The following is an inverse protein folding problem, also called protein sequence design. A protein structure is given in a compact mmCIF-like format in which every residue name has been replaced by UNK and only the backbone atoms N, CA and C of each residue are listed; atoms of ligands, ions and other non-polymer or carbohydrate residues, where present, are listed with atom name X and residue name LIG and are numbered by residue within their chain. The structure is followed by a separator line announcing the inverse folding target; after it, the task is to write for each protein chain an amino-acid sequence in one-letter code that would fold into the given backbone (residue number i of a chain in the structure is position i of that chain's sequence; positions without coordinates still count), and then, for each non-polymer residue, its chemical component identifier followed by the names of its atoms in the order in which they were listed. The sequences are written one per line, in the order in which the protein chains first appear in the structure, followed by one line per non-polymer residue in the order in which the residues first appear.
data_IF_592403144039
#
_entry.id   IF_592403144039
#
_cell.length_a   1.000
_cell.length_b   1.000
_cell.length_c   1.000
_cell.angle_alpha   90.00
_cell.angle_beta   90.00
_cell.angle_gamma   90.00
#
_symmetry.space_group_name_H-M   'P 1'
#
loop_
_entity.id
_entity.type
_entity.pdbx_description
1 polymer ?
#
# COMPACT_ATOMS: atom_id res chain seq x y z
N UNK A 1 9.70 24.66 30.99
CA UNK A 1 9.88 23.26 30.22
C UNK A 1 10.98 22.99 31.15
N UNK A 2 10.38 21.65 31.78
CA UNK A 2 11.12 20.19 32.17
C UNK A 2 10.53 18.70 31.94
N UNK A 3 11.20 17.93 31.47
CA UNK A 3 10.56 16.86 30.92
C UNK A 3 9.89 16.23 31.99
N UNK A 4 8.56 15.54 32.29
CA UNK A 4 8.74 14.97 33.44
C UNK A 4 8.59 13.34 32.64
N UNK A 5 9.78 13.29 33.39
CA UNK A 5 10.84 11.56 33.67
C UNK A 5 10.59 11.68 35.25
N UNK A 6 9.90 11.14 36.05
CA UNK A 6 10.03 10.73 37.29
C UNK A 6 10.92 9.56 37.57
N UNK A 7 12.00 9.99 38.23
CA UNK A 7 13.27 9.12 38.68
C UNK A 7 13.01 7.70 39.48
N UNK A 8 12.99 6.56 38.55
CA UNK A 8 12.71 5.59 39.43
C UNK A 8 14.07 5.26 40.21
N UNK A 9 13.09 5.61 42.13
CA UNK A 9 13.49 5.15 43.21
C UNK A 9 13.84 3.52 43.36
N UNK A 10 14.85 3.04 43.56
CA UNK A 10 15.19 1.81 44.23
C UNK A 10 15.11 0.90 42.86
N UNK A 11 16.26 0.73 42.27
CA UNK A 11 16.75 -0.32 41.35
C UNK A 11 17.85 -1.16 41.94
N UNK A 12 17.92 -2.26 42.81
CA UNK A 12 18.53 -2.93 42.96
C UNK A 12 18.87 -3.84 42.01
N UNK A 13 20.20 -4.33 41.46
CA UNK A 13 20.22 -4.69 40.30
C UNK A 13 20.23 -6.24 40.73
N UNK A 14 19.76 -7.27 39.91
CA UNK A 14 19.83 -9.22 40.23
C UNK A 14 19.31 -9.65 38.96
N UNK A 15 20.56 -10.35 38.18
CA UNK A 15 20.80 -10.59 36.63
C UNK A 15 20.03 -11.94 36.59
N UNK A 16 18.73 -12.29 35.93
CA UNK A 16 18.71 -13.24 36.01
C UNK A 16 17.28 -14.10 36.39
N UNK A 17 16.19 -13.08 36.69
CA UNK A 17 14.90 -13.55 37.64
C UNK A 17 13.70 -12.84 36.48
N UNK A 18 13.10 -12.84 35.86
CA UNK A 18 11.85 -12.41 35.22
C UNK A 18 10.27 -12.75 36.37
N UNK A 19 10.68 -11.59 37.28
CA UNK A 19 9.95 -10.79 38.12
C UNK A 19 8.41 -10.05 37.67
N UNK A 20 7.89 -10.81 37.32
CA UNK A 20 6.36 -10.32 36.58
C UNK A 20 6.06 -9.12 37.34
N UNK A 21 6.11 -8.02 36.70
CA UNK A 21 5.72 -6.61 37.45
C UNK A 21 4.44 -7.19 37.43
N UNK A 22 3.43 -7.17 38.46
CA UNK A 22 1.95 -7.13 38.23
C UNK A 22 2.38 -5.47 38.29
N UNK A 23 1.91 -5.31 37.06
CA UNK A 23 1.12 -3.91 36.68
C UNK A 23 0.48 -3.72 37.03
N UNK A 24 0.00 -3.00 37.21
CA UNK A 24 -1.59 -2.74 38.00
C UNK A 24 -1.89 -2.18 36.50
N UNK A 25 -3.11 -2.90 35.92
CA UNK A 25 -3.23 -2.54 34.81
C UNK A 25 -4.25 -1.19 34.72
N UNK A 26 -3.78 -0.27 34.13
CA UNK A 26 -4.95 0.64 34.22
C UNK A 26 -6.24 0.51 33.37
N UNK A 27 -7.37 0.88 33.77
CA UNK A 27 -8.89 0.50 33.60
C UNK A 27 -8.62 1.13 32.09
N UNK A 28 -8.36 -0.04 30.89
CA UNK A 28 -8.35 0.67 29.36
C UNK A 28 -7.87 0.54 28.71
N UNK A 29 -6.45 -0.09 29.39
CA UNK A 29 -5.10 -0.48 28.36
C UNK A 29 -4.83 -2.70 28.30
N UNK A 30 -5.51 -2.89 27.04
CA UNK A 30 -4.93 -4.06 26.98
C UNK A 30 -3.53 -4.37 26.20
N UNK A 31 -2.77 -5.45 27.14
CA UNK A 31 -1.60 -5.98 26.30
C UNK A 31 -1.55 -6.39 24.73
N UNK A 32 -0.52 -5.61 23.73
CA UNK A 32 -0.62 -5.28 22.17
C UNK A 32 0.36 -6.77 22.24
N UNK A 33 0.93 -7.31 23.45
CA UNK A 33 1.51 -8.73 23.05
C UNK A 33 0.59 -9.68 24.28
N UNK A 34 -0.48 -10.02 23.55
CA UNK A 34 -1.12 -11.58 24.52
C UNK A 34 -0.61 -12.17 23.01
N UNK A 35 -0.27 -13.54 23.99
CA UNK A 35 -0.09 -14.72 23.04
C UNK A 35 -0.94 -14.81 21.80
N UNK A 36 -1.18 -15.20 20.56
CA UNK A 36 -1.92 -15.14 19.77
C UNK A 36 -2.66 -17.17 20.08
N UNK A 37 -1.95 -17.92 20.95
CA UNK A 37 -2.55 -18.37 20.95
C UNK A 37 -3.46 -18.72 22.30
N UNK A 38 -3.29 -17.67 22.82
CA UNK A 38 -4.31 -17.66 24.33
C UNK A 38 -5.45 -16.32 23.66
N UNK A 39 -6.70 -16.10 23.02
CA UNK A 39 -7.29 -14.72 22.82
C UNK A 39 -8.10 -14.33 23.87
N UNK A 40 -7.99 -13.31 24.65
CA UNK A 40 -8.99 -12.48 25.41
C UNK A 40 -10.43 -13.26 25.42
N UNK A 41 -10.32 -13.99 26.30
CA UNK A 41 -12.39 -14.37 26.85
C UNK A 41 -12.57 -13.13 27.80
N UNK A 42 -13.70 -12.77 26.77
CA UNK A 42 -14.84 -11.54 27.13
C UNK A 42 -15.75 -12.12 28.86
N UNK A 43 -14.73 -11.15 29.97
CA UNK A 43 -15.38 -11.33 30.83
C UNK A 43 -16.11 -10.54 31.63
N UNK A 44 -16.93 -10.11 32.30
CA UNK A 44 -18.37 -9.50 32.56
C UNK A 44 -17.96 -7.95 32.65
N UNK A 45 -16.92 -7.48 32.60
CA UNK A 45 -15.97 -5.87 32.52
C UNK A 45 -15.89 -5.63 31.59
N UNK A 46 -16.44 -6.49 30.00
CA UNK A 46 -16.15 -5.47 28.49
C UNK A 46 -16.89 -5.31 28.23
N UNK A 47 -18.40 -4.98 28.69
CA UNK A 47 -19.33 -4.61 27.96
C UNK A 47 -19.59 -3.73 26.83
N UNK A 48 -18.94 -2.93 26.57
CA UNK A 48 -18.50 -2.33 25.50
C UNK A 48 -17.68 -2.26 25.08
N UNK A 49 -17.38 -3.36 24.79
CA UNK A 49 -16.68 -3.76 23.80
C UNK A 49 -17.15 -5.06 22.58
N UNK A 50 -16.72 -4.86 21.23
CA UNK A 50 -16.83 -5.88 20.09
C UNK A 50 -16.59 -7.18 20.39
N UNK A 51 -17.26 -7.92 20.38
CA UNK A 51 -16.88 -9.43 20.56
C UNK A 51 -17.33 -10.44 19.18
N UNK A 52 -16.85 -11.06 18.80
CA UNK A 52 -17.01 -12.60 18.08
C UNK A 52 -17.48 -13.54 18.91
N UNK A 53 -18.65 -14.15 18.57
CA UNK A 53 -18.59 -15.33 19.00
C UNK A 53 -18.26 -16.87 18.22
N UNK A 54 -17.63 -17.79 18.77
CA UNK A 54 -16.32 -18.92 18.16
C UNK A 54 -17.00 -20.26 18.90
N UNK A 55 -17.91 -20.41 18.63
CA UNK A 55 -18.52 -21.63 19.01
C UNK A 55 -18.87 -21.34 20.64
N UNK A 56 -18.55 -21.96 21.74
CA UNK A 56 -18.91 -21.21 23.11
C UNK A 56 -18.24 -20.10 23.67
N UNK A 57 -16.88 -20.18 23.00
CA UNK A 57 -16.30 -18.81 23.63
C UNK A 57 -16.70 -17.58 22.86
N UNK A 58 -16.50 -16.20 23.81
CA UNK A 58 -16.90 -14.95 23.58
C UNK A 58 -15.58 -14.29 23.12
N UNK A 59 -15.27 -13.87 22.49
CA UNK A 59 -13.56 -13.36 22.05
C UNK A 59 -13.68 -11.80 22.08
N UNK A 60 -13.06 -11.13 22.50
CA UNK A 60 -12.70 -9.53 22.39
C UNK A 60 -12.09 -9.42 21.17
N UNK A 61 -12.61 -8.30 20.44
CA UNK A 61 -11.94 -8.30 18.63
C UNK A 61 -11.05 -6.34 19.10
N UNK A 62 -9.37 -7.07 19.11
CA UNK A 62 -8.65 -6.06 18.97
C UNK A 62 -7.86 -6.21 18.45
N UNK A 63 -7.69 -4.86 17.59
CA UNK A 63 -8.54 -3.79 17.68
C UNK A 63 -9.51 -3.79 17.55
N UNK A 64 -10.34 -2.42 18.20
CA UNK A 64 -12.00 -2.84 17.96
C UNK A 64 -12.28 -1.83 16.94
N UNK A 65 -12.86 -3.17 15.82
CA UNK A 65 -13.88 -2.38 14.68
C UNK A 65 -14.51 -1.35 14.71
N UNK A 66 -13.75 -0.39 13.41
CA UNK A 66 -14.90 1.00 13.65
C UNK A 66 -16.19 0.64 13.05
N UNK A 67 -17.50 1.41 13.71
CA UNK A 67 -18.85 1.52 13.06
C UNK A 67 -18.86 1.67 11.64
N UNK A 68 -17.49 2.57 11.00
CA UNK A 68 -18.00 3.15 9.91
C UNK A 68 -18.12 1.79 8.48
N UNK A 69 -19.50 2.15 7.66
CA UNK A 69 -19.48 1.19 6.67
C UNK A 69 -18.21 1.08 5.47
N UNK A 70 -17.26 2.34 5.57
CA UNK A 70 -16.20 2.42 4.76
C UNK A 70 -14.95 1.80 5.19
N UNK A 71 -15.05 0.91 7.18
CA UNK A 71 -13.72 0.38 7.12
C UNK A 71 -13.59 -0.86 6.54
N UNK A 72 -12.76 -1.45 5.60
CA UNK A 72 -12.22 -2.35 5.18
C UNK A 72 -12.31 -4.06 6.11
N UNK A 73 -12.41 -4.03 7.00
CA UNK A 73 -12.72 -5.12 8.31
C UNK A 73 -14.07 -5.16 8.56
N UNK A 74 -14.84 -4.06 7.76
CA UNK A 74 -16.91 -4.78 8.00
C UNK A 74 -16.88 -5.21 6.72
N UNK A 75 -16.31 -5.18 5.76
CA UNK A 75 -16.31 -5.65 4.29
C UNK A 75 -16.49 -7.05 4.06
N UNK A 76 -17.55 -7.80 3.23
CA UNK A 76 -17.85 -9.04 2.98
C UNK A 76 -16.57 -9.24 2.18
N UNK A 77 -16.32 -10.68 2.59
CA UNK A 77 -14.39 -11.58 1.69
C UNK A 77 -14.35 -11.63 0.75
N UNK A 78 -15.53 -11.70 -0.19
CA UNK A 78 -15.80 -11.62 -1.61
C UNK A 78 -15.37 -10.12 -2.17
N UNK A 79 -15.93 -9.14 -1.28
CA UNK A 79 -15.94 -7.41 -2.35
C UNK A 79 -14.43 -7.12 -1.67
N UNK A 80 -13.66 -7.57 -0.80
CA UNK A 80 -12.31 -7.10 -0.27
C UNK A 80 -11.07 -8.48 -1.38
N UNK A 81 -11.58 -9.34 -1.54
CA UNK A 81 -10.88 -10.01 -2.16
C UNK A 81 -11.09 -9.35 -3.96
N UNK A 82 -12.10 -8.65 -4.09
CA UNK A 82 -12.34 -8.39 -5.60
C UNK A 82 -11.22 -7.32 -5.69
N UNK A 83 -11.55 -6.50 -4.70
CA UNK A 83 -11.18 -5.08 -4.88
C UNK A 83 -9.79 -5.05 -4.58
N UNK A 84 -8.88 -6.28 -3.59
CA UNK A 84 -7.85 -6.51 -3.94
C UNK A 84 -6.97 -7.06 -5.24
N UNK A 85 -7.90 -8.07 -5.59
CA UNK A 85 -7.70 -8.95 -7.42
C UNK A 85 -7.84 -7.53 -8.01
N UNK A 86 -8.45 -6.62 -8.47
CA UNK A 86 -8.22 -5.52 -9.42
C UNK A 86 -7.26 -4.73 -9.11
N UNK A 87 -7.03 -4.29 -7.96
CA UNK A 87 -5.71 -3.77 -7.73
C UNK A 87 -4.71 -3.94 -8.03
N UNK A 88 -4.35 -5.81 -7.78
CA UNK A 88 -3.09 -6.22 -8.39
C UNK A 88 -2.92 -6.52 -10.16
N UNK A 89 -4.29 -6.60 -10.54
CA UNK A 89 -4.33 -6.38 -11.69
C UNK A 89 -4.25 -5.48 -12.74
N UNK A 90 -4.82 -4.02 -12.35
CA UNK A 90 -4.12 -2.83 -12.68
C UNK A 90 -2.62 -2.66 -12.32
N UNK A 91 -2.12 -3.04 -11.11
CA UNK A 91 -0.57 -3.28 -11.08
C UNK A 91 0.38 -3.78 -12.17
N UNK A 92 -0.12 -4.81 -12.43
CA UNK A 92 0.70 -5.93 -13.10
C UNK A 92 0.63 -5.24 -14.99
N UNK A 93 -0.58 -4.72 -15.04
CA UNK A 93 -0.68 -4.17 -16.24
C UNK A 93 -0.21 -2.53 -16.42
N UNK A 94 0.06 -1.78 -15.38
CA UNK A 94 0.88 -0.55 -15.26
C UNK A 94 2.38 -1.08 -15.70
N UNK A 95 3.16 -2.63 -14.98
CA UNK A 95 4.77 -3.09 -15.09
C UNK A 95 4.61 -3.28 -15.75
N UNK A 96 4.14 -4.42 -16.45
CA UNK A 96 3.75 -4.88 -17.74
C UNK A 96 4.46 -3.76 -19.32
N UNK A 97 4.37 -2.45 -19.06
CA UNK A 97 4.15 -1.47 -20.54
C UNK A 97 5.93 -1.41 -20.38
N UNK A 98 6.87 -1.61 -19.49
CA UNK A 98 8.15 -0.96 -19.83
C UNK A 98 9.26 -2.27 -20.53
N UNK A 99 8.76 -3.51 -19.97
CA UNK A 99 8.93 -4.86 -20.72
C UNK A 99 8.51 -5.30 -21.94
N UNK A 100 7.05 -4.95 -21.92
CA UNK A 100 7.09 -5.05 -23.32
C UNK A 100 7.19 -3.57 -24.28
N UNK A 101 7.98 -2.65 -24.18
CA UNK A 101 8.42 -1.41 -24.97
C UNK A 101 9.76 -1.49 -24.89
N UNK A 102 10.44 -2.60 -24.09
CA UNK A 102 11.63 -3.07 -24.44
C UNK A 102 11.68 -3.80 -25.28
N UNK A 103 10.91 -5.07 -24.95
CA UNK A 103 10.88 -6.53 -25.97
C UNK A 103 10.50 -6.10 -27.84
N UNK A 104 10.22 -4.93 -27.69
CA UNK A 104 9.52 -4.19 -29.00
C UNK A 104 10.21 -3.20 -29.53
N UNK A 105 11.82 -3.26 -29.06
CA UNK A 105 12.85 -2.56 -29.34
C UNK A 105 12.96 -2.46 -31.15
N UNK A 106 13.08 -3.52 -31.28
CA UNK A 106 13.73 -4.12 -32.56
C UNK A 106 12.69 -3.75 -33.69
N UNK A 107 11.09 -4.05 -33.34
CA UNK A 107 10.09 -3.98 -34.13
C UNK A 107 10.03 -2.50 -34.50
N UNK A 108 9.99 -1.56 -33.63
CA UNK A 108 9.50 -0.34 -33.05
C UNK A 108 10.73 0.55 -34.04
N UNK A 109 12.44 0.27 -33.52
CA UNK A 109 13.52 0.55 -34.88
C UNK A 109 13.15 0.02 -36.80
N UNK A 110 12.23 -0.84 -36.66
CA UNK A 110 12.33 -1.04 -38.02
C UNK A 110 11.13 -0.50 -38.30
N UNK A 111 9.78 -0.15 -37.59
CA UNK A 111 8.26 0.51 -37.84
C UNK A 111 9.02 1.71 -38.31
N UNK A 112 10.00 2.53 -37.78
CA UNK A 112 10.26 4.14 -37.61
C UNK A 112 11.50 4.33 -38.45
N UNK A 113 12.26 3.29 -38.62
CA UNK A 113 13.50 3.28 -39.60
C UNK A 113 14.81 4.55 -38.86
N UNK A 114 14.56 4.28 -37.53
CA UNK A 114 15.79 4.78 -36.20
C UNK A 114 16.45 3.82 -35.77
N UNK A 115 17.50 4.57 -35.93
CA UNK A 115 19.12 3.98 -34.87
C UNK A 115 18.16 2.88 -33.53
N UNK A 116 18.51 1.70 -33.55
CA UNK A 116 18.76 0.96 -32.23
C UNK A 116 18.65 1.95 -31.03
N UNK A 117 19.75 2.23 -31.05
CA UNK A 117 19.84 2.99 -30.05
C UNK A 117 18.76 4.15 -29.33
N UNK A 118 18.83 4.43 -30.59
CA UNK A 118 17.84 5.77 -30.33
C UNK A 118 15.89 5.45 -29.76
N UNK A 119 15.51 3.99 -30.52
CA UNK A 119 14.68 3.25 -30.06
C UNK A 119 14.68 2.99 -28.77
N UNK A 120 15.95 2.21 -28.40
CA UNK A 120 15.96 1.92 -26.75
C UNK A 120 15.97 2.76 -25.55
N UNK A 121 16.03 3.87 -26.23
CA UNK A 121 16.16 5.32 -25.27
C UNK A 121 14.95 5.64 -25.16
N UNK A 122 13.48 4.69 -25.35
CA UNK A 122 12.41 5.34 -25.28
C UNK A 122 11.77 4.75 -24.02
N UNK A 123 12.53 3.56 -23.51
CA UNK A 123 12.38 2.72 -22.47
C UNK A 123 13.57 3.80 -21.51
N UNK A 124 14.26 4.09 -21.28
CA UNK A 124 15.07 4.96 -20.46
C UNK A 124 13.89 6.21 -20.55
N UNK A 125 12.97 7.12 -21.16
CA UNK A 125 12.32 8.25 -21.33
C UNK A 125 10.90 7.68 -20.34
N UNK A 126 10.76 6.72 -20.59
CA UNK A 126 9.69 6.27 -19.29
C UNK A 126 9.52 6.10 -18.30
N UNK A 127 11.09 5.31 -18.02
CA UNK A 127 11.45 4.84 -16.68
C UNK A 127 11.81 6.84 -16.16
N UNK A 128 11.99 7.55 -16.38
CA UNK A 128 11.95 8.84 -16.48
C UNK A 128 11.06 9.52 -16.09
N UNK A 129 10.35 9.26 -16.97
CA UNK A 129 8.80 10.04 -16.04
C UNK A 129 8.11 8.59 -15.81
N UNK A 130 8.15 7.81 -15.08
CA UNK A 130 7.95 6.80 -13.89
C UNK A 130 8.69 7.56 -12.43
N UNK A 131 9.63 7.94 -12.77
CA UNK A 131 10.54 8.75 -11.80
C UNK A 131 10.27 10.31 -11.26
N UNK A 132 10.27 10.51 -12.53
CA UNK A 132 9.38 12.02 -12.36
C UNK A 132 8.61 12.33 -11.80
N UNK A 133 7.19 11.33 -12.06
CA UNK A 133 6.34 11.19 -11.97
C UNK A 133 6.41 10.70 -10.12
N UNK A 134 6.73 9.94 -9.74
CA UNK A 134 6.79 9.17 -8.16
C UNK A 134 7.40 10.86 -7.32
N UNK A 135 8.12 11.37 -7.21
CA UNK A 135 8.71 12.77 -6.76
C UNK A 135 7.25 13.19 -5.89
N UNK A 136 6.27 13.36 -6.92
CA UNK A 136 4.71 14.05 -6.41
C UNK A 136 3.23 13.09 -6.56
N UNK A 137 3.55 12.36 -6.88
CA UNK A 137 2.67 11.05 -6.18
C UNK A 137 2.86 10.24 -4.92
N UNK A 138 4.09 10.32 -4.56
CA UNK A 138 4.17 9.79 -3.10
C UNK A 138 4.14 10.41 -2.06
N UNK A 139 4.39 11.53 -2.41
CA UNK A 139 4.03 12.40 -1.40
C UNK A 139 2.31 12.50 -1.15
N UNK A 140 1.63 12.61 -2.09
CA UNK A 140 -0.01 12.98 -1.96
C UNK A 140 -0.34 12.16 -1.84
N UNK A 141 0.06 10.82 -1.87
CA UNK A 141 -0.56 9.71 -1.04
C UNK A 141 -0.68 9.59 -0.04
N UNK A 142 0.71 10.33 0.90
CA UNK A 142 0.72 10.06 1.84
C UNK A 142 -0.34 11.20 2.65
N UNK A 143 -0.69 12.25 2.50
CA UNK A 143 -1.30 13.23 2.68
C UNK A 143 -2.99 13.11 2.55
N UNK A 144 -2.88 13.26 0.77
CA UNK A 144 -4.62 12.50 0.54
C UNK A 144 -4.85 11.17 0.10
N UNK A 145 -4.47 9.73 0.64
CA UNK A 145 -4.74 8.64 0.93
C UNK A 145 -4.44 8.44 -0.71
N UNK A 146 -4.57 6.76 -1.07
CA UNK A 146 -3.84 6.16 -2.43
C UNK A 146 -5.07 6.62 -3.29
N UNK A 147 -6.38 6.52 -3.22
CA UNK A 147 -7.18 5.92 -4.16
C UNK A 147 -7.27 7.23 -5.31
N UNK A 148 -6.81 8.18 -4.88
CA UNK A 148 -7.07 9.20 -6.64
C UNK A 148 -5.53 9.09 -7.31
N UNK A 149 -4.68 8.60 -6.38
CA UNK A 149 -3.16 7.44 -7.26
C UNK A 149 -3.50 6.74 -8.02
N UNK A 150 -4.59 6.09 -8.02
CA UNK A 150 -4.85 4.73 -8.86
C UNK A 150 -5.92 5.32 -9.94
N UNK A 151 -6.69 6.11 -9.44
CA UNK A 151 -7.61 6.66 -10.70
C UNK A 151 -6.44 7.00 -12.11
N UNK A 152 -6.47 8.49 -11.00
CA UNK A 152 -5.33 9.56 -12.31
C UNK A 152 -4.71 8.91 -12.68
N UNK A 153 -3.81 7.66 -12.12
CA UNK A 153 -2.78 6.64 -13.07
C UNK A 153 -2.90 5.85 -13.95
N UNK A 154 -4.79 5.32 -13.87
CA UNK A 154 -5.07 4.48 -14.52
C UNK A 154 -5.27 5.63 -15.70
N UNK A 155 -6.39 6.38 -15.69
CA UNK A 155 -6.56 7.41 -16.63
C UNK A 155 -5.25 7.73 -17.91
N UNK A 156 -4.39 8.22 -16.98
CA UNK A 156 -3.19 8.63 -17.41
C UNK A 156 -2.79 7.31 -19.06
N UNK A 157 -2.35 6.24 -18.30
CA UNK A 157 -1.77 5.24 -18.40
C UNK A 157 -2.78 4.90 -19.86
N UNK A 158 -4.19 4.88 -20.00
CA UNK A 158 -4.86 4.62 -20.91
C UNK A 158 -5.00 6.19 -21.96
N UNK A 159 -4.60 6.96 -21.44
CA UNK A 159 -4.51 7.87 -22.54
C UNK A 159 -3.52 8.40 -22.99
N UNK A 160 -1.91 8.22 -22.58
CA UNK A 160 -0.99 7.78 -23.18
C UNK A 160 -0.76 6.51 -24.34
N UNK A 161 -1.35 5.14 -23.74
CA UNK A 161 -1.72 4.06 -25.08
C UNK A 161 -1.84 4.37 -25.98
N UNK A 162 -3.48 5.12 -25.86
CA UNK A 162 -4.17 5.83 -26.94
C UNK A 162 -3.22 6.47 -28.06
N UNK A 163 -2.81 7.74 -27.01
CA UNK A 163 -2.10 8.80 -27.70
C UNK A 163 -0.58 7.85 -28.55
N UNK A 164 0.01 7.08 -27.83
CA UNK A 164 1.15 6.10 -28.54
C UNK A 164 0.52 5.25 -29.86
N UNK A 165 -0.21 4.95 -29.70
CA UNK A 165 -1.33 3.92 -30.66
C UNK A 165 -1.56 5.03 -32.23
N UNK A 166 -1.99 6.22 -31.70
CA UNK A 166 -2.54 6.57 -32.87
C UNK A 166 -0.95 7.83 -33.81
N UNK A 167 -0.13 7.67 -33.15
CA UNK A 167 1.30 8.57 -33.50
C UNK A 167 1.54 8.15 -35.26
N UNK A 168 1.02 7.37 -35.81
CA UNK A 168 1.64 6.90 -36.86
C UNK A 168 3.28 6.73 -37.28
N UNK A 169 3.75 7.74 -38.19
CA UNK A 169 5.40 7.88 -38.25
C UNK A 169 5.81 8.75 -37.43
N UNK A 170 5.02 9.40 -36.62
CA UNK A 170 5.86 10.56 -36.06
C UNK A 170 6.58 10.13 -34.92
N UNK A 171 8.18 9.68 -34.76
CA UNK A 171 8.82 9.72 -33.55
C UNK A 171 8.94 10.59 -32.59
N UNK A 172 9.18 11.49 -32.74
CA UNK A 172 8.90 12.87 -32.00
C UNK A 172 7.40 12.52 -30.81
N UNK A 173 6.13 12.74 -31.01
CA UNK A 173 4.83 12.52 -30.41
C UNK A 173 4.93 11.30 -29.90
N UNK A 174 5.79 9.51 -30.71
CA UNK A 174 5.47 8.64 -29.72
C UNK A 174 6.35 9.15 -28.64
N UNK A 175 7.73 9.32 -28.78
CA UNK A 175 8.26 9.73 -27.62
C UNK A 175 7.83 10.75 -26.33
N UNK A 176 7.21 11.46 -26.53
CA UNK A 176 6.08 12.62 -25.63
C UNK A 176 5.44 11.68 -25.15
N UNK A 177 4.28 10.84 -25.70
CA UNK A 177 3.84 9.64 -25.30
C UNK A 177 4.31 8.66 -24.23
N UNK A 178 5.18 8.42 -24.43
CA UNK A 178 6.14 7.53 -23.70
C UNK A 178 6.70 8.15 -22.43
N UNK A 179 6.78 9.10 -22.28
CA UNK A 179 7.65 9.81 -21.14
C UNK A 179 5.97 10.03 -20.22
N UNK A 180 4.78 10.65 -21.42
CA UNK A 180 4.17 10.47 -20.12
C UNK A 180 2.98 9.53 -19.66
N UNK A 181 3.23 8.61 -20.58
CA UNK A 181 3.06 6.95 -19.75
C UNK A 181 3.90 6.39 -18.64
N UNK A 182 4.70 6.90 -18.48
CA UNK A 182 6.21 6.29 -17.15
C UNK A 182 5.43 7.66 -16.47
#
# INVERSE_FOLDING_TARGET
MPLGILEAKDIEHVPGTYEKLTIHQPPGTTRYFDDSSRPQVAGEHHGDLKRVHVGSETIILIPQPSDDPNDPLNWSLLRRDLITFLLCFAGILATALGPILAANTITISLLFSKDFTKVALLTGYFLLGCGAGAIFFVPSGRIWGKRHLFLIGIIIIIASSAWAGCVGTDYGSFVGARIVQG
#
